data_IF_843294738774
#
_entry.id   IF_843294738774
#
_cell.length_a   1.000
_cell.length_b   1.000
_cell.length_c   1.000
_cell.angle_alpha   90.00
_cell.angle_beta   90.00
_cell.angle_gamma   90.00
#
_symmetry.space_group_name_H-M   'P 1'
#
loop_
_entity.id
_entity.type
_entity.pdbx_description
1 polymer ?
#
# COMPACT_ATOMS: atom_id res chain seq x y z
N UNK A 1 15.30 -6.26 35.16
CA UNK A 1 14.29 -6.66 34.18
C UNK A 1 14.82 -6.09 33.02
N UNK A 2 15.47 -6.70 31.85
CA UNK A 2 16.11 -6.64 30.84
C UNK A 2 14.68 -6.03 29.61
N UNK A 3 14.15 -4.78 29.44
CA UNK A 3 13.64 -5.08 27.97
C UNK A 3 13.98 -4.40 26.72
N UNK A 4 14.22 -4.78 25.37
CA UNK A 4 14.23 -4.52 24.30
C UNK A 4 13.59 -3.55 23.78
N UNK A 5 14.34 -2.18 23.86
CA UNK A 5 13.63 -1.03 23.86
C UNK A 5 13.65 -0.47 21.95
N UNK A 6 14.04 -1.57 21.20
CA UNK A 6 14.07 -1.14 19.79
C UNK A 6 13.17 -2.04 18.77
N UNK A 7 11.84 -1.92 19.45
CA UNK A 7 10.90 -2.02 18.32
C UNK A 7 10.03 -0.80 17.66
N UNK A 8 11.42 -0.58 16.07
CA UNK A 8 10.50 0.02 15.41
C UNK A 8 9.40 -1.51 14.44
N UNK A 9 8.19 -1.03 15.04
CA UNK A 9 7.22 -1.59 14.28
C UNK A 9 7.03 -1.27 13.23
N UNK A 10 7.44 -0.78 12.28
CA UNK A 10 7.50 -0.60 10.61
C UNK A 10 7.52 -1.53 9.83
N UNK A 11 6.69 -2.00 8.72
CA UNK A 11 6.48 -3.40 8.04
C UNK A 11 6.66 -2.65 7.04
N UNK A 12 6.67 -3.47 5.90
CA UNK A 12 7.00 -2.86 4.21
C UNK A 12 6.48 -4.12 3.87
N UNK A 13 5.75 -4.71 3.25
CA UNK A 13 5.38 -5.81 2.38
C UNK A 13 5.23 -5.57 0.80
N UNK A 14 5.62 -6.30 -0.14
CA UNK A 14 4.70 -6.17 -1.26
C UNK A 14 4.38 -8.12 -2.05
N UNK A 15 3.07 -7.84 -2.27
CA UNK A 15 3.11 -9.27 -2.76
C UNK A 15 2.05 -9.59 -3.77
N UNK A 16 1.83 -10.30 -4.35
CA UNK A 16 0.65 -10.62 -5.85
C UNK A 16 0.12 -11.22 -5.54
N UNK A 17 -1.91 -10.48 -5.74
CA UNK A 17 -2.93 -11.76 -5.47
C UNK A 17 -3.36 -11.52 -6.98
N UNK A 18 -4.01 -12.52 -7.03
CA UNK A 18 -5.11 -13.20 -8.00
C UNK A 18 -6.60 -12.44 -7.91
N UNK A 19 -6.38 -11.11 -8.30
CA UNK A 19 -7.41 -10.33 -7.99
C UNK A 19 -8.28 -10.11 -9.03
N UNK A 20 -9.67 -9.79 -8.90
CA UNK A 20 -10.51 -8.71 -9.76
C UNK A 20 -9.97 -7.40 -10.52
N UNK A 21 -9.91 -7.09 -11.45
CA UNK A 21 -9.89 -5.49 -11.83
C UNK A 21 -9.89 -4.26 -10.69
N UNK A 22 -8.85 -3.46 -10.83
CA UNK A 22 -8.85 -2.20 -9.50
C UNK A 22 -9.79 -1.76 -9.16
N UNK A 23 -10.93 -1.70 -10.75
CA UNK A 23 -12.61 -1.37 -9.99
C UNK A 23 -13.16 -2.00 -9.17
N UNK A 24 -13.19 -3.15 -9.39
CA UNK A 24 -14.38 -4.21 -8.79
C UNK A 24 -13.91 -4.37 -7.75
N UNK A 25 -12.19 -4.43 -7.35
CA UNK A 25 -11.29 -4.28 -6.17
C UNK A 25 -11.97 -3.67 -5.29
N UNK A 26 -11.93 -2.35 -5.98
CA UNK A 26 -12.23 -0.95 -4.84
C UNK A 26 -13.54 -0.80 -4.29
N UNK A 27 -14.52 -1.26 -5.15
CA UNK A 27 -16.14 -1.76 -4.81
C UNK A 27 -16.39 -2.36 -3.71
N UNK A 28 -14.90 -4.09 -3.88
CA UNK A 28 -15.57 -4.99 -2.92
C UNK A 28 -15.30 -4.80 -1.37
N UNK A 29 -13.93 -3.57 -1.17
CA UNK A 29 -13.31 -3.04 -0.37
C UNK A 29 -13.36 -1.96 0.46
N UNK A 30 -14.19 -1.26 -0.39
CA UNK A 30 -15.02 0.06 0.25
C UNK A 30 -15.39 0.16 1.42
N UNK A 31 -16.05 -0.77 1.96
CA UNK A 31 -16.31 -0.96 3.72
C UNK A 31 -15.07 -0.92 4.40
N UNK A 32 -13.95 -1.40 4.54
CA UNK A 32 -12.74 -1.58 5.00
C UNK A 32 -11.80 -1.16 5.10
N UNK A 33 -11.78 0.10 4.07
CA UNK A 33 -9.86 0.82 3.60
C UNK A 33 -11.01 2.03 3.30
N UNK A 34 -10.34 3.10 3.59
CA UNK A 34 -10.67 4.49 2.85
C UNK A 34 -9.90 4.85 1.89
N UNK A 35 -10.34 4.64 0.41
CA UNK A 35 -10.02 5.18 -1.16
C UNK A 35 -9.21 6.59 -1.20
N UNK A 36 -8.05 6.73 -1.31
CA UNK A 36 -7.50 7.80 -2.00
C UNK A 36 -7.83 8.38 -3.59
N UNK A 37 -7.19 9.46 -3.55
CA UNK A 37 -7.43 9.48 -5.52
C UNK A 37 -6.16 8.55 -5.89
N UNK A 38 -6.41 7.60 -6.84
CA UNK A 38 -6.12 7.26 -7.79
C UNK A 38 -4.65 8.20 -8.31
N UNK A 39 -3.48 7.29 -8.85
CA UNK A 39 -2.43 7.96 -9.33
C UNK A 39 -1.56 7.57 -10.11
N UNK A 40 -1.13 7.78 -11.13
CA UNK A 40 0.06 7.18 -12.50
C UNK A 40 1.03 7.49 -12.19
N UNK A 41 1.80 6.60 -12.44
CA UNK A 41 3.08 5.88 -12.29
C UNK A 41 3.50 5.80 -13.49
N UNK A 42 4.64 5.49 -14.47
CA UNK A 42 4.75 4.78 -15.17
C UNK A 42 4.06 4.63 -16.46
N UNK A 43 2.75 5.65 -16.72
CA UNK A 43 1.84 5.45 -17.42
C UNK A 43 0.57 4.33 -16.69
N UNK A 44 1.00 3.51 -15.85
CA UNK A 44 0.04 2.70 -14.57
C UNK A 44 -0.92 3.37 -14.26
N UNK A 45 -2.15 2.89 -13.72
CA UNK A 45 -2.46 3.39 -12.53
C UNK A 45 -2.28 2.42 -11.70
N UNK A 46 -2.52 3.10 -10.28
CA UNK A 46 -2.34 3.37 -8.48
C UNK A 46 -3.09 3.40 -7.89
N UNK A 47 -4.09 2.78 -7.51
CA UNK A 47 -5.06 3.40 -6.31
C UNK A 47 -4.02 3.07 -5.01
N UNK A 48 -4.60 4.10 -3.92
CA UNK A 48 -3.92 4.12 -2.89
C UNK A 48 -5.09 3.74 -1.89
N UNK A 49 -4.88 3.64 -1.03
CA UNK A 49 -5.92 3.17 0.53
C UNK A 49 -4.91 3.03 1.63
N UNK A 50 -6.01 3.89 2.77
CA UNK A 50 -5.53 3.87 4.53
C UNK A 50 -6.53 3.26 5.09
N UNK A 51 -6.16 2.50 6.44
CA UNK A 51 -6.98 1.57 6.91
C UNK A 51 -7.61 2.93 8.18
N UNK A 52 -8.92 2.85 8.44
CA UNK A 52 -9.06 3.76 9.54
C UNK A 52 -8.54 4.32 10.97
N UNK A 53 -8.47 2.67 11.22
CA UNK A 53 -7.88 2.13 12.47
C UNK A 53 -6.01 1.92 12.46
N UNK A 54 -5.34 1.83 11.63
CA UNK A 54 -4.10 1.14 12.11
C UNK A 54 -3.38 2.56 10.80
N UNK A 55 -2.15 3.42 11.56
CA UNK A 55 -1.26 3.77 10.72
C UNK A 55 -1.12 3.13 9.47
N UNK A 56 -1.36 2.61 8.36
CA UNK A 56 -0.82 2.15 7.40
C UNK A 56 -1.64 2.47 6.32
N UNK A 57 -1.04 2.43 4.86
CA UNK A 57 -0.88 3.14 3.72
C UNK A 57 -0.72 2.04 2.58
N UNK A 58 -1.30 1.16 1.58
CA UNK A 58 -1.31 0.60 0.54
C UNK A 58 -1.71 1.06 -0.71
N UNK A 59 -0.87 0.48 -1.75
CA UNK A 59 -0.79 0.50 -3.04
C UNK A 59 -1.14 -0.24 -3.85
N UNK A 60 -1.84 -0.17 -4.74
CA UNK A 60 -2.49 -1.60 -5.32
C UNK A 60 -2.28 -1.42 -7.07
N UNK A 61 -1.50 -1.75 -7.85
CA UNK A 61 -0.69 -2.36 -9.64
C UNK A 61 -1.31 -3.25 -9.98
N UNK A 62 -1.96 -2.52 -11.14
CA UNK A 62 -2.48 -4.28 -11.99
C UNK A 62 -1.30 -4.36 -12.69
N UNK A 63 -1.19 -6.09 -12.29
CA UNK A 63 0.16 -6.51 -13.20
C UNK A 63 -0.33 -7.71 -13.92
N UNK A 64 -0.63 -7.55 -15.57
CA UNK A 64 -1.50 -9.11 -15.74
C UNK A 64 -2.97 -8.93 -15.36
N UNK A 65 -3.38 -10.14 -14.90
CA UNK A 65 -4.30 -10.95 -13.90
C UNK A 65 -4.51 -10.07 -12.97
N UNK A 66 -3.40 -10.00 -12.57
CA UNK A 66 -3.07 -9.74 -11.37
C UNK A 66 -2.93 -8.36 -10.35
N UNK A 67 -3.15 -8.30 -8.87
CA UNK A 67 -2.82 -7.14 -8.41
C UNK A 67 -1.70 -7.19 -7.68
N UNK A 68 -0.48 -6.59 -8.20
CA UNK A 68 0.71 -5.95 -7.31
C UNK A 68 -0.09 -4.94 -5.77
N UNK A 69 0.46 -5.55 -4.66
CA UNK A 69 -0.22 -4.95 -3.37
C UNK A 69 1.43 -4.61 -2.93
N UNK A 70 1.01 -3.32 -2.21
CA UNK A 70 3.00 -2.86 -1.27
C UNK A 70 2.03 -2.32 -0.31
N UNK A 71 1.92 -2.34 0.76
CA UNK A 71 1.42 -2.19 2.32
C UNK A 71 2.69 -2.01 2.86
N UNK A 72 2.49 -0.46 3.94
CA UNK A 72 3.30 0.38 4.57
C UNK A 72 2.65 0.13 5.76
N UNK A 73 2.93 -0.22 7.35
CA UNK A 73 2.30 0.08 8.32
C UNK A 73 3.34 0.42 9.16
N UNK A 74 3.34 1.38 10.67
CA UNK A 74 4.02 2.31 11.07
C UNK A 74 3.66 2.04 12.36
N UNK A 75 3.66 1.30 13.43
CA UNK A 75 2.37 0.94 14.65
C UNK A 75 3.01 1.78 15.88
N UNK A 76 4.47 2.04 15.68
CA UNK A 76 5.13 2.96 16.94
C UNK A 76 5.41 4.52 16.44
N UNK A 77 5.06 5.48 17.34
CA UNK A 77 5.58 6.95 16.42
C UNK A 77 4.95 7.39 15.36
N UNK A 78 3.91 6.47 14.39
CA UNK A 78 3.66 6.71 13.72
C UNK A 78 3.22 8.32 12.80
N UNK A 79 4.42 8.66 11.79
CA UNK A 79 4.61 9.76 11.05
C UNK A 79 3.20 9.76 11.03
N UNK A 80 2.27 11.30 10.43
CA UNK A 80 1.26 11.67 9.57
C UNK A 80 1.12 10.64 8.65
N UNK A 81 0.05 10.20 8.26
CA UNK A 81 -0.67 9.15 7.44
C UNK A 81 -0.51 9.25 6.25
N UNK A 82 -0.28 10.90 5.64
CA UNK A 82 0.30 11.55 4.58
C UNK A 82 2.20 11.11 3.95
N UNK A 83 2.97 10.79 5.13
CA UNK A 83 4.12 10.24 5.16
C UNK A 83 4.35 9.25 4.91
N UNK A 84 3.16 8.26 5.78
CA UNK A 84 3.47 6.58 5.73
C UNK A 84 3.24 6.51 4.20
N UNK A 85 1.88 7.05 3.07
CA UNK A 85 1.72 6.80 1.72
C UNK A 85 2.92 7.31 1.13
N UNK A 86 3.40 8.32 1.17
CA UNK A 86 4.83 9.20 0.63
C UNK A 86 5.43 7.78 0.50
N UNK A 87 5.86 6.99 1.51
CA UNK A 87 7.01 5.77 2.04
C UNK A 87 6.80 4.75 0.99
N UNK A 88 5.25 4.78 0.71
CA UNK A 88 4.57 3.46 0.49
C UNK A 88 4.47 3.56 -0.99
N UNK A 89 4.14 4.94 -1.47
CA UNK A 89 3.91 5.68 -2.89
C UNK A 89 5.71 5.51 -3.38
N UNK A 90 6.90 5.91 -2.96
CA UNK A 90 7.92 5.82 -3.26
C UNK A 90 8.83 4.17 -3.65
N UNK A 91 7.90 3.82 -2.41
CA UNK A 91 8.27 2.10 -2.85
C UNK A 91 7.57 1.51 -4.11
N UNK A 92 6.60 1.68 -4.15
CA UNK A 92 6.01 1.06 -5.02
C UNK A 92 6.80 2.00 -6.80
N UNK A 93 6.73 3.06 -6.71
CA UNK A 93 7.30 3.54 -8.10
C UNK A 93 8.91 2.39 -8.13
N UNK A 94 9.34 2.83 -7.24
CA UNK A 94 10.72 2.06 -7.15
C UNK A 94 11.02 0.55 -7.99
N UNK A 95 9.53 0.12 -7.60
CA UNK A 95 9.32 -1.70 -8.29
C UNK A 95 8.42 -1.47 -9.37
N UNK A 96 7.72 -0.69 -10.02
CA UNK A 96 6.55 -0.59 -10.50
C UNK A 96 7.23 -1.32 -12.06
N UNK A 97 8.29 -1.21 -12.48
CA UNK A 97 8.64 -1.29 -13.85
C UNK A 97 9.19 -2.62 -14.04
N UNK A 98 8.75 -3.32 -12.63
CA UNK A 98 9.62 -4.76 -12.60
C UNK A 98 8.42 -5.50 -12.72
N UNK A 99 7.09 -5.03 -12.58
CA UNK A 99 5.34 -5.44 -12.53
C UNK A 99 4.88 -5.62 -14.13
N UNK A 100 4.83 -7.34 -14.09
CA UNK A 100 4.31 -7.50 -15.59
C UNK A 100 3.33 -6.61 -15.90
N UNK A 101 3.08 -6.03 -17.32
CA UNK A 101 1.80 -5.72 -17.84
C UNK A 101 0.77 -6.41 -18.09
#
# INVERSE_FOLDING_TARGET
MWSLSDRNLASLSQFVGNQPDLDTYKQMNAQFVTWRADISMSGRRVAVSTTPSIPECTTFVRSGDAIVVTDLSISIDAPPINEICDKAIAFTRATIDQMPE
#
